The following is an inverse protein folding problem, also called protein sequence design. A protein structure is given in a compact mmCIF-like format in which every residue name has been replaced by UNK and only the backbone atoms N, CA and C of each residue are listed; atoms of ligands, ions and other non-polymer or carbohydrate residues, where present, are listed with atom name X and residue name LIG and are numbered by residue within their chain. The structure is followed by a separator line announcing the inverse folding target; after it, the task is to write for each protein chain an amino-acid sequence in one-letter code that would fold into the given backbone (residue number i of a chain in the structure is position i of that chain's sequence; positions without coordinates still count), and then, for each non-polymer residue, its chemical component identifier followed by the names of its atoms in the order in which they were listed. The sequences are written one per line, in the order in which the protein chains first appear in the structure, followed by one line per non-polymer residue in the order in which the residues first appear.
data_IF_150582841298
#
_entry.id   IF_150582841298
#
_cell.length_a   1.000
_cell.length_b   1.000
_cell.length_c   1.000
_cell.angle_alpha   90.00
_cell.angle_beta   90.00
_cell.angle_gamma   90.00
#
_symmetry.space_group_name_H-M   'P 1'
#
loop_
_entity.id
_entity.type
_entity.pdbx_description
1 polymer ?
#
# COMPACT_ATOMS: atom_id res chain seq x y z
N UNK A 1 20.49 5.96 -6.62
CA UNK A 1 19.20 5.50 -6.47
C UNK A 1 18.27 6.30 -7.59
N UNK A 2 17.34 5.59 -8.27
CA UNK A 2 16.94 6.04 -9.15
C UNK A 2 14.87 5.00 -8.90
N UNK A 3 14.36 6.16 -9.47
CA UNK A 3 12.74 5.66 -9.37
C UNK A 3 12.17 5.57 -10.84
N UNK A 4 11.88 4.16 -11.18
CA UNK A 4 11.05 4.17 -12.63
C UNK A 4 9.94 3.55 -12.47
N UNK A 5 8.91 3.51 -13.42
CA UNK A 5 8.00 2.98 -13.58
C UNK A 5 8.38 1.06 -13.53
N UNK A 6 7.28 0.41 -12.56
CA UNK A 6 7.56 -1.08 -12.56
C UNK A 6 7.23 -1.54 -13.66
N UNK A 7 7.65 -2.97 -13.69
CA UNK A 7 7.30 -3.80 -15.54
C UNK A 7 6.92 -5.02 -14.32
N UNK A 8 6.64 -6.15 -15.24
CA UNK A 8 5.84 -7.58 -15.39
C UNK A 8 7.22 -8.15 -14.57
N UNK A 9 8.34 -7.81 -14.75
CA UNK A 9 9.84 -8.48 -14.47
C UNK A 9 10.25 -8.42 -13.07
N UNK A 10 9.05 -6.81 -12.29
CA UNK A 10 9.47 -6.58 -11.03
C UNK A 10 8.41 -7.12 -10.09
N UNK A 11 7.33 -7.98 -10.69
CA UNK A 11 6.36 -7.86 -9.68
C UNK A 11 6.87 -8.90 -8.61
N UNK A 12 7.89 -10.19 -8.94
CA UNK A 12 8.41 -11.32 -7.64
C UNK A 12 8.58 -10.29 -6.75
N UNK A 13 9.75 -9.53 -7.09
CA UNK A 13 10.48 -8.67 -5.73
C UNK A 13 9.70 -7.58 -5.09
N UNK A 14 8.73 -7.35 -5.99
CA UNK A 14 8.20 -6.06 -5.55
C UNK A 14 7.56 -6.78 -4.19
N UNK A 15 6.49 -7.87 -4.90
CA UNK A 15 5.50 -8.56 -3.49
C UNK A 15 6.46 -9.26 -2.26
N UNK A 16 7.74 -9.61 -2.63
CA UNK A 16 8.46 -9.99 -1.81
C UNK A 16 8.75 -8.92 -0.49
N UNK A 17 8.97 -7.79 -1.13
CA UNK A 17 9.06 -6.41 -0.52
C UNK A 17 8.40 -5.95 0.53
N UNK A 18 7.33 -6.06 -0.62
CA UNK A 18 5.60 -5.62 0.09
C UNK A 18 5.50 -6.45 1.41
N UNK A 19 5.55 -7.82 1.08
CA UNK A 19 4.83 -8.99 1.76
C UNK A 19 6.06 -8.79 3.35
N UNK A 20 7.84 -8.39 3.08
CA UNK A 20 8.17 -8.56 4.46
C UNK A 20 7.95 -7.13 4.85
N UNK A 21 7.32 -5.94 4.44
CA UNK A 21 7.74 -4.89 5.05
C UNK A 21 5.99 -4.66 5.74
N UNK A 22 4.64 -5.82 5.39
CA UNK A 22 3.51 -5.98 5.80
C UNK A 22 3.50 -7.10 6.79
N UNK A 23 4.21 -7.89 6.92
CA UNK A 23 4.20 -9.03 7.49
C UNK A 23 3.89 -8.64 9.06
N UNK A 24 4.47 -8.13 9.58
CA UNK A 24 3.65 -7.69 11.37
C UNK A 24 2.71 -6.45 11.39
N UNK A 25 1.87 -5.84 10.08
CA UNK A 25 1.09 -4.98 10.01
C UNK A 25 -0.19 -4.85 10.97
N UNK A 26 -0.26 -4.14 11.54
CA UNK A 26 -1.73 -4.50 12.79
C UNK A 26 -2.88 -4.67 11.44
N UNK A 27 -3.00 -4.04 10.30
CA UNK A 27 -4.35 -4.57 9.42
C UNK A 27 -4.44 -5.71 9.21
N UNK A 28 -3.10 -6.40 8.46
CA UNK A 28 -2.91 -7.13 7.85
C UNK A 28 -2.88 -8.58 8.95
N UNK A 29 -2.36 -7.91 10.05
CA UNK A 29 -2.37 -9.15 11.08
C UNK A 29 -3.56 -10.27 11.47
N UNK A 30 -4.35 -8.97 11.29
CA UNK A 30 -5.91 -8.96 11.59
C UNK A 30 -6.81 -10.30 10.94
N UNK A 31 -6.17 -10.63 9.47
CA UNK A 31 -6.73 -11.43 8.78
C UNK A 31 -6.29 -12.99 9.37
N UNK A 32 -4.87 -12.91 9.67
CA UNK A 32 -4.73 -14.37 10.33
C UNK A 32 -4.99 -15.72 10.46
N UNK A 33 -5.48 -15.08 12.40
CA UNK A 33 -6.80 -15.62 12.77
C UNK A 33 -7.82 -16.36 12.12
N UNK A 34 -8.25 -15.87 11.16
CA UNK A 34 -9.51 -16.25 10.16
C UNK A 34 -9.07 -16.62 8.79
N UNK A 35 -7.71 -17.41 8.73
CA UNK A 35 -7.93 -17.99 7.57
C UNK A 35 -8.24 -19.26 8.01
N UNK A 36 -8.41 -20.45 7.07
CA UNK A 36 -8.39 -21.80 7.14
C UNK A 36 -7.58 -22.35 8.15
N UNK A 37 -5.76 -21.62 7.92
CA UNK A 37 -4.94 -22.18 8.79
C UNK A 37 -4.42 -20.81 9.09
N UNK A 38 -4.04 -20.64 10.31
CA UNK A 38 -3.40 -19.29 10.58
C UNK A 38 -1.89 -19.63 10.30
N UNK A 39 -1.18 -20.53 10.35
CA UNK A 39 0.26 -20.82 9.68
C UNK A 39 0.14 -20.60 8.45
N UNK A 40 -0.64 -20.73 7.37
CA UNK A 40 -0.37 -19.91 5.97
C UNK A 40 -0.13 -18.62 5.95
N UNK A 41 -0.45 -17.84 6.88
CA UNK A 41 -0.77 -16.36 6.81
C UNK A 41 0.49 -15.43 5.63
N UNK A 42 1.93 -16.12 6.32
CA UNK A 42 2.67 -15.25 5.15
C UNK A 42 2.64 -15.80 3.92
N UNK A 43 1.84 -17.19 3.13
CA UNK A 43 1.52 -17.23 2.27
C UNK A 43 0.33 -16.55 1.41
N UNK A 44 -0.39 -16.47 2.27
CA UNK A 44 -2.01 -15.80 1.75
C UNK A 44 -1.05 -14.48 1.81
N UNK A 45 -0.23 -13.51 2.67
CA UNK A 45 -0.29 -11.99 2.31
C UNK A 45 0.88 -11.99 1.27
N UNK A 46 1.18 -13.08 0.93
CA UNK A 46 2.81 -12.80 -0.20
C UNK A 46 1.72 -12.92 -1.80
N UNK A 47 0.36 -13.82 -1.90
CA UNK A 47 -0.45 -13.87 -2.90
C UNK A 47 -1.17 -12.74 -3.24
N UNK A 48 -1.46 -11.71 -2.16
CA UNK A 48 -2.30 -10.69 -1.96
C UNK A 48 -1.65 -9.52 -2.74
N UNK A 49 -0.33 -9.68 -2.08
CA UNK A 49 1.15 -8.33 -2.63
C UNK A 49 1.21 -8.69 -4.19
N UNK A 50 1.32 -9.93 -4.50
CA UNK A 50 1.65 -10.48 -5.80
C UNK A 50 0.47 -10.06 -6.92
N UNK A 51 -0.57 -10.09 -6.25
CA UNK A 51 -1.79 -9.74 -6.83
C UNK A 51 -1.94 -8.54 -7.41
N UNK A 52 -1.67 -7.65 -5.93
CA UNK A 52 -1.39 -6.26 -5.90
C UNK A 52 -0.38 -5.56 -7.22
N UNK A 53 0.71 -6.31 -6.35
CA UNK A 53 1.66 -5.90 -7.88
C UNK A 53 1.16 -5.80 -9.44
N UNK A 54 0.89 -6.90 -9.39
CA UNK A 54 0.70 -7.15 -10.94
C UNK A 54 -0.54 -5.85 -11.47
N UNK A 55 -1.75 -6.23 -10.68
CA UNK A 55 -2.76 -5.25 -11.24
C UNK A 55 -1.91 -3.91 -11.36
N UNK A 56 -1.71 -3.24 -10.26
CA UNK A 56 -1.03 -1.73 -10.30
C UNK A 56 0.47 -1.46 -11.31
N UNK A 57 1.02 -2.47 -12.06
CA UNK A 57 1.83 -2.79 -12.88
C UNK A 57 1.17 -2.79 -14.46
N UNK A 58 -0.27 -3.53 -14.27
CA UNK A 58 -0.73 -3.56 -15.55
C UNK A 58 -2.06 -1.89 -15.85
N UNK A 59 -2.21 -0.82 -14.81
CA UNK A 59 -2.70 0.15 -15.39
C UNK A 59 -1.36 0.84 -14.71
N UNK A 60 -0.28 0.45 -15.11
CA UNK A 60 0.77 1.65 -15.25
C UNK A 60 1.16 2.61 -13.56
N UNK A 61 0.53 2.57 -12.40
CA UNK A 61 0.67 2.91 -11.58
C UNK A 61 1.29 2.28 -10.14
N UNK A 62 2.85 1.73 -10.86
CA UNK A 62 3.28 1.30 -10.22
C UNK A 62 4.66 1.91 -9.89
N UNK A 63 5.44 1.91 -9.10
CA UNK A 63 6.84 2.46 -8.81
C UNK A 63 8.09 1.87 -8.08
N UNK A 64 9.07 1.37 -8.85
CA UNK A 64 9.87 1.05 -7.96
C UNK A 64 11.52 1.59 -7.92
N UNK A 65 11.93 1.48 -7.03
CA UNK A 65 13.25 1.95 -6.63
C UNK A 65 14.32 1.74 -6.51
N UNK A 66 15.30 1.52 -8.24
CA UNK A 66 16.96 0.51 -7.96
C UNK A 66 17.85 1.61 -7.08
N UNK A 67 18.55 0.71 -6.80
CA UNK A 67 19.94 1.17 -6.36
C UNK A 67 20.91 0.10 -6.21
N UNK A 68 21.57 0.21 -7.12
CA UNK A 68 23.14 -0.61 -7.53
C UNK A 68 22.20 -2.13 -8.85
N UNK A 69 21.45 -1.84 -9.30
CA UNK A 69 20.77 -2.98 -10.44
C UNK A 69 19.26 -3.94 -9.38
N UNK A 70 19.38 -3.60 -8.28
CA UNK A 70 18.36 -4.23 -7.27
C UNK A 70 17.27 -3.41 -7.01
N UNK A 71 15.95 -3.60 -7.26
CA UNK A 71 14.58 -3.32 -6.57
C UNK A 71 14.74 -2.86 -5.12
N UNK A 72 14.69 -2.10 -4.58
CA UNK A 72 14.69 -1.84 -3.39
C UNK A 72 13.82 -1.01 -2.29
N UNK A 73 12.63 -0.37 -2.96
CA UNK A 73 11.31 0.21 -2.68
C UNK A 73 10.32 0.18 -4.20
N UNK A 74 9.15 0.35 -3.36
CA UNK A 74 7.96 -0.13 -4.28
C UNK A 74 7.03 1.20 -3.85
N UNK A 75 6.21 1.91 -4.71
CA UNK A 75 5.03 2.50 -4.56
C UNK A 75 3.80 1.96 -5.67
N UNK A 76 3.01 1.98 -4.77
CA UNK A 76 1.51 1.82 -5.28
C UNK A 76 0.49 2.96 -5.61
N UNK A 77 0.00 3.52 -6.20
CA UNK A 77 -0.71 4.28 -6.40
C UNK A 77 -1.84 4.50 -7.42
N UNK A 78 -2.89 5.29 -7.16
CA UNK A 78 -3.83 5.32 -8.83
C UNK A 78 -4.75 6.65 -7.99
N UNK A 79 -5.23 7.01 -9.31
CA UNK A 79 -6.18 8.06 -9.45
C UNK A 79 -7.91 7.29 -9.08
N UNK A 80 -8.25 6.33 -9.25
CA UNK A 80 -9.16 5.65 -9.23
C UNK A 80 -9.24 3.92 -8.56
N UNK A 81 -9.69 3.67 -7.57
CA UNK A 81 -9.51 2.38 -6.70
C UNK A 81 -9.67 1.57 -8.16
N UNK A 82 -8.92 0.40 -8.32
CA UNK A 82 -8.82 -0.80 -9.08
C UNK A 82 -10.23 -1.81 -8.26
N UNK A 83 -10.87 -2.12 -9.61
CA UNK A 83 -11.82 -2.58 -9.06
C UNK A 83 -11.44 -4.33 -8.71
N UNK A 84 -12.96 -5.01 -8.18
CA UNK A 84 -12.86 -6.25 -8.08
C UNK A 84 -12.44 -6.93 -9.34
N UNK A 85 -12.80 -7.31 -10.61
CA UNK A 85 -12.93 -7.81 -11.93
C UNK A 85 -10.86 -8.03 -12.01
N UNK A 86 -10.47 -6.45 -12.30
CA UNK A 86 -9.25 -6.55 -12.38
C UNK A 86 -8.04 -7.38 -11.19
N UNK A 87 -8.60 -7.05 -9.67
CA UNK A 87 -7.56 -7.89 -9.15
C UNK A 87 -8.11 -9.39 -9.23
N UNK A 88 -9.23 -9.69 -9.34
CA UNK A 88 -9.75 -11.10 -9.22
C UNK A 88 -8.66 -12.11 -10.72
N UNK A 89 -8.53 -11.24 -11.81
CA UNK A 89 -7.81 -11.81 -12.83
C UNK A 89 -5.78 -11.29 -12.61
N UNK A 90 -5.85 -10.48 -11.91
CA UNK A 90 -4.35 -10.59 -11.40
C UNK A 90 -4.25 -11.84 -10.48
N UNK A 91 -5.04 -12.80 -10.05
CA UNK A 91 -4.71 -13.46 -9.45
C UNK A 91 -5.42 -14.07 -7.85
N UNK A 92 -6.28 -12.91 -7.77
CA UNK A 92 -7.02 -12.57 -6.18
C UNK A 92 -8.23 -13.87 -6.23
N UNK A 93 -8.59 -14.63 -7.35
CA UNK A 93 -9.01 -15.97 -7.07
C UNK A 93 -8.54 -16.83 -6.59
N UNK A 94 -7.02 -17.19 -6.76
CA UNK A 94 -6.15 -18.02 -5.68
C UNK A 94 -6.39 -18.01 -4.31
N UNK A 95 -6.58 -16.60 -4.02
CA UNK A 95 -6.59 -16.70 -2.27
C UNK A 95 -7.90 -17.43 -1.87
N UNK A 96 -9.03 -17.53 -2.02
CA UNK A 96 -9.96 -18.56 -1.58
C UNK A 96 -9.68 -19.94 -1.63
N UNK A 97 -7.70 -20.19 -1.87
CA UNK A 97 -7.47 -21.28 -1.02
C UNK A 97 -6.78 -21.48 0.60
N UNK A 98 -6.91 -20.13 0.87
CA UNK A 98 -6.61 -19.18 2.20
C UNK A 98 -7.73 -19.27 3.04
N UNK A 99 -8.70 -18.54 2.92
CA UNK A 99 -10.10 -18.23 3.15
C UNK A 99 -10.99 -18.27 2.48
N UNK A 100 -12.28 -17.78 3.09
CA UNK A 100 -13.65 -17.69 2.48
C UNK A 100 -14.03 -16.74 1.86
N UNK A 101 -14.70 -16.93 0.45
CA UNK A 101 -14.95 -15.51 -0.21
C UNK A 101 -15.80 -14.17 0.89
N UNK A 102 -16.52 -14.70 2.12
CA UNK A 102 -16.99 -14.04 2.91
C UNK A 102 -15.27 -13.26 3.67
N UNK A 103 -15.23 -14.25 4.32
CA UNK A 103 -13.59 -13.11 5.07
C UNK A 103 -12.84 -12.36 4.03
N UNK A 104 -12.65 -12.52 2.17
CA UNK A 104 -11.76 -12.01 1.98
C UNK A 104 -13.15 -10.32 1.53
N UNK A 105 -14.23 -10.62 1.53
CA UNK A 105 -14.95 -9.79 1.44
C UNK A 105 -14.94 -8.81 2.65
N UNK A 106 -15.36 -9.27 3.93
CA UNK A 106 -15.14 -8.29 5.10
C UNK A 106 -13.51 -7.58 5.21
N UNK A 107 -12.71 -8.65 4.85
CA UNK A 107 -11.52 -7.45 5.00
C UNK A 107 -11.02 -6.64 3.86
N UNK A 108 -11.81 -6.71 2.75
CA UNK A 108 -11.66 -5.52 1.97
C UNK A 108 -12.44 -4.46 2.53
N UNK A 109 -13.58 -4.71 3.09
CA UNK A 109 -14.59 -3.81 3.18
C UNK A 109 -13.91 -3.03 4.46
N UNK A 110 -13.13 -3.71 4.92
CA UNK A 110 -12.51 -3.14 6.34
C UNK A 110 -11.00 -2.33 5.95
N UNK A 111 -10.57 -2.60 4.67
CA UNK A 111 -9.83 -1.51 3.84
C UNK A 111 -10.30 -0.51 3.57
N UNK A 112 -11.88 -0.75 3.23
CA UNK A 112 -12.63 0.81 2.12
C UNK A 112 -12.99 1.79 3.77
N UNK A 113 -12.88 0.97 4.76
CA UNK A 113 -13.46 1.92 6.12
C UNK A 113 -12.36 2.57 6.27
N UNK A 114 -10.73 1.94 6.62
CA UNK A 114 -9.86 2.93 7.00
C UNK A 114 -9.42 3.57 5.78
N UNK A 115 -9.67 3.67 4.62
CA UNK A 115 -9.48 4.39 3.77
C UNK A 115 -10.57 5.48 3.44
N UNK A 116 -11.55 5.64 4.08
CA UNK A 116 -12.70 6.39 3.98
C UNK A 116 -12.46 7.72 4.84
N UNK A 117 -11.51 7.78 6.21
CA UNK A 117 -10.66 8.79 6.75
C UNK A 117 -10.10 9.42 5.76
N UNK A 118 -9.62 9.09 4.71
CA UNK A 118 -8.82 9.94 4.27
C UNK A 118 -9.60 10.45 3.09
N UNK A 119 -10.40 9.95 2.75
CA UNK A 119 -11.14 10.29 1.58
C UNK A 119 -12.23 11.53 1.76
N UNK A 120 -12.85 11.63 3.43
CA UNK A 120 -13.58 12.35 3.40
C UNK A 120 -13.13 13.82 4.36
N UNK A 121 -12.15 13.43 4.44
CA UNK A 121 -11.23 14.80 5.20
C UNK A 121 -10.57 15.23 3.89
N UNK A 122 -9.80 14.29 3.04
CA UNK A 122 -8.73 15.24 2.00
C UNK A 122 -9.29 15.72 0.75
N UNK A 123 -8.82 16.45 0.53
CA UNK A 123 -8.92 17.01 -1.17
C UNK A 123 -7.59 16.58 -2.02
N UNK A 124 -8.02 15.25 -2.62
CA UNK A 124 -6.72 15.05 -3.47
C UNK A 124 -7.11 13.97 -4.34
N UNK A 125 -6.22 13.93 -5.74
CA UNK A 125 -6.41 13.14 -7.11
C UNK A 125 -6.12 11.78 -7.06
N UNK A 126 -5.32 11.86 -5.96
CA UNK A 126 -4.14 10.69 -5.85
C UNK A 126 -4.16 9.72 -4.73
N UNK A 127 -4.46 8.24 -4.60
CA UNK A 127 -4.28 7.58 -3.70
C UNK A 127 -3.07 6.96 -3.45
N UNK A 128 -2.19 6.84 -2.17
CA UNK A 128 -0.84 5.89 -1.99
C UNK A 128 -1.67 4.98 -1.37
N UNK A 129 -1.68 3.58 -2.09
CA UNK A 129 -1.98 2.38 -1.79
C UNK A 129 -0.99 1.36 -1.06
N UNK A 130 0.32 1.45 -1.24
CA UNK A 130 1.28 0.74 -0.48
C UNK A 130 2.60 1.81 -0.68
N UNK A 131 3.33 2.18 0.15
CA UNK A 131 4.56 2.49 0.49
C UNK A 131 5.51 1.22 1.30
N UNK A 132 6.87 0.76 0.53
CA UNK A 132 7.30 -0.39 0.95
C UNK A 132 8.38 -0.23 0.67
N UNK A 133 9.58 -0.37 1.66
CA UNK A 133 11.36 -0.15 1.77
C UNK A 133 11.77 -1.19 2.05
N UNK A 134 12.70 -2.15 1.46
CA UNK A 134 13.30 -3.04 1.57
C UNK A 134 14.12 -2.93 3.05
N UNK A 135 13.87 -4.28 3.61
CA UNK A 135 14.72 -3.90 4.97
C UNK A 135 16.14 -3.59 5.13
N UNK A 136 16.69 -4.09 4.07
CA UNK A 136 18.54 -3.52 3.78
C UNK A 136 18.70 -2.21 3.39
N UNK A 137 17.60 -1.92 3.33
CA UNK A 137 17.37 -0.35 2.57
C UNK A 137 16.74 0.98 3.78
N UNK A 138 16.42 -0.03 4.89
CA UNK A 138 15.93 1.16 6.00
C UNK A 138 16.54 1.86 6.75
N UNK A 139 15.97 2.87 7.39
CA UNK A 139 16.96 3.91 7.60
C UNK A 139 17.85 4.94 6.56
N UNK A 140 18.00 4.59 5.56
CA UNK A 140 19.02 5.45 4.65
C UNK A 140 18.30 5.88 4.11
N UNK A 141 16.75 6.68 4.15
CA UNK A 141 15.99 8.49 3.79
C UNK A 141 15.44 7.63 2.18
N UNK A 142 15.80 6.23 2.02
CA UNK A 142 15.10 5.40 0.73
C UNK A 142 13.25 6.41 0.56
N UNK A 143 12.42 5.94 1.40
CA UNK A 143 10.95 6.31 2.25
C UNK A 143 11.15 7.71 2.11
N UNK A 144 11.45 8.84 3.26
CA UNK A 144 11.76 10.13 3.11
C UNK A 144 11.69 10.47 1.74
N UNK A 145 12.43 10.43 0.88
CA UNK A 145 13.09 10.60 -0.50
C UNK A 145 11.56 10.39 -1.47
N UNK A 146 11.06 9.20 -1.37
CA UNK A 146 10.10 8.87 -2.36
C UNK A 146 9.11 9.99 -2.01
N UNK A 147 8.77 9.80 -0.62
CA UNK A 147 7.25 10.80 -0.18
C UNK A 147 7.71 12.20 -0.16
N UNK A 148 9.07 12.68 0.01
CA UNK A 148 9.12 14.22 -0.09
C UNK A 148 9.51 14.48 -1.58
N UNK A 149 9.37 13.72 -2.39
CA UNK A 149 10.02 14.16 -4.03
C UNK A 149 9.76 13.62 -5.04
N UNK A 150 9.95 12.11 -4.90
CA UNK A 150 9.25 11.18 -5.74
C UNK A 150 7.47 11.08 -6.00
N UNK A 151 6.87 10.78 -5.49
CA UNK A 151 5.17 10.88 -5.27
C UNK A 151 4.67 11.86 -5.67
N UNK A 152 4.93 13.35 -5.09
CA UNK A 152 4.86 14.62 -5.45
C UNK A 152 5.21 14.48 -6.88
N UNK A 153 6.00 14.39 -7.14
CA UNK A 153 6.75 15.09 -8.63
C UNK A 153 5.86 13.90 -9.94
N UNK A 154 5.70 12.52 -9.34
CA UNK A 154 4.77 11.56 -10.29
C UNK A 154 3.12 11.90 -10.47
N UNK A 155 2.57 12.22 -8.92
CA UNK A 155 1.20 12.98 -9.48
C UNK A 155 1.18 14.54 -9.87
N UNK A 156 1.85 15.64 -9.59
CA UNK A 156 1.94 16.33 -10.56
C UNK A 156 2.19 16.38 -11.76
N UNK A 157 3.14 15.61 -12.81
CA UNK A 157 3.59 14.95 -13.81
C UNK A 157 2.18 14.24 -14.70
N UNK A 158 0.85 14.17 -14.03
CA UNK A 158 -0.06 13.44 -14.36
C UNK A 158 -1.21 14.33 -13.96
N UNK A 159 -0.97 15.82 -13.45
CA UNK A 159 -1.75 16.92 -13.78
C UNK A 159 -2.83 16.86 -12.11
N UNK A 160 -2.13 16.03 -10.81
CA UNK A 160 -3.02 15.96 -9.92
C UNK A 160 -2.09 16.92 -8.98
N UNK A 161 -3.29 17.52 -7.82
CA UNK A 161 -2.69 18.52 -6.59
C UNK A 161 -2.32 17.76 -5.56
N UNK A 162 -2.45 17.01 -5.33
CA UNK A 162 -2.12 15.81 -3.78
C UNK A 162 -2.45 14.00 -4.31
N UNK A 163 -2.19 13.78 -3.06
CA UNK A 163 -2.39 12.03 -2.61
C UNK A 163 -2.62 12.27 -1.21
N UNK A 164 -3.48 11.04 -0.97
CA UNK A 164 -3.92 10.63 0.33
C UNK A 164 -3.42 9.28 0.76
N UNK A 165 -3.71 8.78 1.53
CA UNK A 165 -3.36 7.34 2.11
C UNK A 165 -3.59 7.12 3.91
N UNK A 166 -3.92 6.23 4.24
CA UNK A 166 -3.93 5.65 5.78
C UNK A 166 -2.82 5.05 5.57
N UNK A 167 -2.58 5.03 7.46
CA UNK A 167 -1.53 4.24 7.59
C UNK A 167 -1.76 3.52 9.31
N UNK A 168 -1.27 2.44 10.23
CA UNK A 168 -1.99 1.82 11.37
C UNK A 168 -1.38 1.23 12.49
N UNK A 169 0.13 2.18 12.10
CA UNK A 169 0.71 2.53 13.21
C UNK A 169 1.28 3.88 13.53
N UNK A 170 1.73 3.91 14.80
CA UNK A 170 1.79 5.38 15.48
C UNK A 170 3.28 5.91 14.87
N UNK A 171 4.47 4.75 14.81
CA UNK A 171 5.70 4.84 14.15
C UNK A 171 5.85 5.49 12.47
N UNK A 172 4.72 4.51 12.03
CA UNK A 172 4.88 5.31 10.57
C UNK A 172 4.16 6.82 10.58
N UNK A 173 2.95 7.18 11.16
CA UNK A 173 2.56 8.46 11.73
C UNK A 173 3.14 9.35 11.33
N UNK A 174 4.30 9.16 12.82
CA UNK A 174 5.47 10.07 12.92
C UNK A 174 6.51 10.22 11.89
N UNK A 175 6.55 9.03 11.05
CA UNK A 175 7.41 9.21 10.26
C UNK A 175 6.90 9.99 8.95
N UNK A 176 5.57 9.80 8.73
CA UNK A 176 4.86 10.76 7.74
C UNK A 176 4.68 12.03 7.81
N UNK A 177 4.49 12.65 9.46
CA UNK A 177 4.37 13.75 10.16
C UNK A 177 6.01 14.47 9.45
N UNK A 178 6.81 14.09 9.82
CA UNK A 178 8.26 14.24 9.69
C UNK A 178 8.85 13.77 8.06
N UNK A 179 8.26 13.51 7.28
CA UNK A 179 7.60 14.03 6.00
C UNK A 179 7.37 15.40 5.47
N UNK A 180 6.56 15.88 6.32
CA UNK A 180 5.49 16.77 5.92
C UNK A 180 4.24 16.52 5.26
N UNK A 181 4.04 15.64 5.51
CA UNK A 181 2.41 15.32 5.49
C UNK A 181 1.31 15.47 6.10
N UNK A 182 0.34 16.44 6.05
CA UNK A 182 -0.92 17.12 7.10
C UNK A 182 -1.34 15.64 7.37
N UNK A 183 -1.86 15.68 8.74
CA UNK A 183 -2.43 14.61 9.40
C UNK A 183 -3.77 15.15 8.94
N UNK A 184 -4.49 14.76 8.45
CA UNK A 184 -6.19 14.86 8.06
C UNK A 184 -7.51 14.48 9.75
N UNK A 185 -7.27 12.81 9.71
CA UNK A 185 -7.85 12.16 10.83
C UNK A 185 -7.03 11.41 11.54
N UNK A 186 -8.39 10.49 12.40
CA UNK A 186 -7.90 9.56 12.80
C UNK A 186 -9.07 8.98 13.12
N UNK A 187 -8.83 7.54 13.44
CA UNK A 187 -9.93 6.73 13.79
C UNK A 187 -9.29 5.34 13.68
N UNK A 188 -10.14 4.15 13.84
CA UNK A 188 -10.15 2.61 13.49
C UNK A 188 -10.76 1.94 12.23
N UNK A 189 -10.63 0.66 11.88
CA UNK A 189 -10.92 -0.59 11.70
C UNK A 189 -11.12 -1.35 12.12
N UNK A 190 -11.91 -2.34 11.57
CA UNK A 190 -12.19 -3.48 12.20
C UNK A 190 -12.33 -4.93 11.59
N UNK A 191 -11.87 -6.17 11.74
CA UNK A 191 -12.19 -7.18 11.20
C UNK A 191 -12.64 -8.08 12.09
N UNK A 192 -13.63 -8.37 12.36
CA UNK A 192 -14.73 -9.41 13.02
C UNK A 192 -14.12 -9.69 14.33
N UNK A 193 -14.41 -8.23 15.14
CA UNK A 193 -13.89 -8.19 16.46
C UNK A 193 -12.73 -7.43 16.63
N UNK A 194 -11.48 -7.66 15.71
CA UNK A 194 -10.47 -7.00 16.11
C UNK A 194 -10.31 -5.45 15.38
N UNK A 195 -9.44 -4.69 15.80
CA UNK A 195 -9.43 -3.16 15.63
C UNK A 195 -8.48 -2.89 15.30
N UNK A 196 -8.34 -2.25 14.48
CA UNK A 196 -6.66 -1.96 13.94
C UNK A 196 -7.19 0.05 14.42
N UNK A 197 -5.82 1.21 14.51
CA UNK A 197 -5.86 2.34 14.84
C UNK A 197 -5.50 2.46 13.10
N UNK A 198 -6.29 3.94 13.10
CA UNK A 198 -5.83 4.57 11.26
C UNK A 198 -5.50 5.70 11.54
N UNK A 199 -4.50 6.11 11.00
CA UNK A 199 -3.98 7.42 10.63
C UNK A 199 -4.39 8.15 9.22
N UNK A 200 -5.13 9.10 9.13
CA UNK A 200 -5.35 9.43 7.65
C UNK A 200 -4.45 10.42 7.33
N UNK A 201 -3.96 10.44 5.68
CA UNK A 201 -2.76 12.06 5.88
C UNK A 201 -3.07 12.25 4.13
N UNK A 202 -2.81 13.15 4.15
CA UNK A 202 -2.25 14.15 2.53
C UNK A 202 -0.99 14.61 2.50
N UNK A 203 -0.64 14.69 1.37
CA UNK A 203 0.60 15.58 0.83
C UNK A 203 0.44 16.42 -0.86
N UNK A 204 0.64 17.69 -0.69
CA UNK A 204 0.99 18.17 -1.69
C UNK A 204 1.49 17.53 -2.78
N UNK A 205 1.09 17.41 -4.39
CA UNK A 205 2.21 17.88 -5.06
C UNK A 205 2.48 19.10 -5.52
N UNK A 206 3.76 18.79 -5.76
CA UNK A 206 4.89 20.46 -5.83
C UNK A 206 5.58 19.85 -7.13
N UNK A 207 5.59 20.29 -8.31
CA UNK A 207 6.87 20.15 -9.28
C UNK A 207 7.93 20.58 -8.95
N UNK A 208 9.41 20.14 -8.88
CA UNK A 208 10.40 20.01 -8.68
C UNK A 208 11.10 21.02 -9.68
#
# INVERSE_FOLDING_TARGET
MKCRPATNADIPEMARIITEGFLDYPFHVMLQPHLYRAEHYPQCLSLLNRMMAKAYVEYRNALVVEHEGDVVGVALMHDRPIGFWPNFFAGGYQLFRYGTPRLLMDFSDAADVGDQYALDAGDFDWYLEILSVDRRMRGRGVGRWLVAKVLPDFVAKRGGRAYGFVTSTESNARFYLNSGCELLDRGSTSLRGQTCPIWAFQKEAKLL
#
